data_IF_458238473634
#
_entry.id   IF_458238473634
#
_cell.length_a   1.000
_cell.length_b   1.000
_cell.length_c   1.000
_cell.angle_alpha   90.00
_cell.angle_beta   90.00
_cell.angle_gamma   90.00
#
_symmetry.space_group_name_H-M   'P 1'
#
loop_
_entity.id
_entity.type
_entity.pdbx_description
1 polymer ?
#
# COMPACT_ATOMS: atom_id res chain seq x y z
N UNK A 1 48.02 -66.02 -25.29
CA UNK A 1 47.66 -66.54 -26.29
C UNK A 1 46.00 -66.59 -26.65
N UNK A 2 45.67 -65.93 -27.72
CA UNK A 2 43.83 -66.12 -27.78
C UNK A 2 42.82 -65.71 -26.66
N UNK A 3 42.77 -64.73 -27.34
CA UNK A 3 40.93 -63.67 -27.87
C UNK A 3 39.97 -64.83 -27.74
N UNK A 4 38.86 -64.46 -26.80
CA UNK A 4 37.51 -63.53 -27.62
C UNK A 4 36.19 -64.02 -27.04
N UNK A 5 35.63 -62.96 -26.96
CA UNK A 5 33.45 -62.94 -27.25
C UNK A 5 33.19 -63.05 -25.89
N UNK A 6 32.96 -61.59 -25.43
CA UNK A 6 31.22 -61.00 -25.64
C UNK A 6 30.16 -61.95 -25.55
N UNK A 7 29.26 -61.23 -24.94
CA UNK A 7 27.59 -61.07 -24.60
C UNK A 7 26.80 -62.04 -23.75
N UNK A 8 25.79 -62.00 -23.08
CA UNK A 8 25.29 -60.14 -23.31
C UNK A 8 23.68 -61.38 -21.96
N UNK A 9 23.18 -59.96 -21.23
CA UNK A 9 22.21 -59.78 -20.48
C UNK A 9 21.94 -60.53 -19.55
N UNK A 10 21.11 -59.89 -18.35
CA UNK A 10 20.56 -58.78 -18.05
C UNK A 10 20.06 -58.78 -16.74
N UNK A 11 19.80 -57.93 -15.38
CA UNK A 11 18.92 -57.81 -14.50
C UNK A 11 18.45 -59.01 -13.68
N UNK A 12 18.80 -58.60 -12.03
CA UNK A 12 17.46 -58.43 -11.26
C UNK A 12 18.06 -57.94 -9.89
N UNK A 13 18.28 -56.75 -9.80
CA UNK A 13 18.23 -56.26 -8.22
C UNK A 13 16.80 -54.86 -8.07
N UNK A 14 17.06 -55.23 -6.85
CA UNK A 14 15.71 -54.98 -6.03
C UNK A 14 15.22 -53.89 -5.97
N UNK A 15 14.37 -53.39 -6.36
CA UNK A 15 14.04 -51.36 -6.18
C UNK A 15 12.90 -51.56 -4.68
N UNK A 16 13.77 -51.46 -3.61
CA UNK A 16 12.88 -51.06 -2.73
C UNK A 16 12.13 -49.44 -2.84
N UNK A 17 10.92 -49.58 -2.96
CA UNK A 17 10.17 -48.37 -3.30
C UNK A 17 10.09 -47.96 -1.78
N UNK A 18 10.70 -46.58 -1.18
CA UNK A 18 10.21 -45.83 -0.03
C UNK A 18 9.04 -44.98 -1.09
N UNK A 19 8.14 -44.78 -0.23
CA UNK A 19 7.04 -44.06 -0.38
C UNK A 19 7.33 -42.65 0.59
N UNK A 20 7.57 -42.00 -0.45
CA UNK A 20 7.88 -40.49 -0.12
C UNK A 20 6.24 -39.91 -0.42
N UNK A 21 5.61 -39.93 1.13
CA UNK A 21 4.27 -39.06 1.09
C UNK A 21 4.50 -37.73 1.20
N UNK A 22 4.14 -37.16 -0.21
CA UNK A 22 3.61 -36.12 -0.73
C UNK A 22 2.37 -35.48 -0.28
N UNK A 23 2.82 -34.83 0.79
CA UNK A 23 1.79 -33.53 1.33
C UNK A 23 1.50 -32.78 0.41
N UNK A 24 0.32 -33.28 -0.28
CA UNK A 24 -0.46 -32.22 -1.15
C UNK A 24 -1.34 -31.46 -0.04
N UNK A 25 -0.41 -29.98 -0.77
CA UNK A 25 -1.32 -28.80 -0.17
C UNK A 25 -2.20 -29.07 -0.79
N UNK A 26 -3.50 -28.46 -0.21
CA UNK A 26 -4.77 -28.37 -1.19
C UNK A 26 -4.44 -27.26 -2.25
N UNK A 27 -4.56 -27.39 -3.40
CA UNK A 27 -4.71 -26.57 -4.16
C UNK A 27 -5.77 -25.72 -4.14
N UNK A 28 -5.18 -24.10 -3.44
CA UNK A 28 -5.83 -23.34 -3.19
C UNK A 28 -6.68 -22.50 -4.10
N UNK A 29 -8.26 -23.12 -4.70
CA UNK A 29 -8.69 -22.69 -5.33
C UNK A 29 -8.77 -21.17 -6.00
N UNK A 30 -8.89 -20.95 -7.27
CA UNK A 30 -8.51 -19.42 -7.93
C UNK A 30 -8.98 -18.56 -7.01
N UNK A 31 -10.25 -18.28 -6.72
CA UNK A 31 -11.15 -17.43 -6.28
C UNK A 31 -10.59 -17.06 -4.91
N UNK A 32 -9.88 -18.03 -3.73
CA UNK A 32 -9.26 -18.03 -2.66
C UNK A 32 -8.19 -16.76 -2.45
N UNK A 33 -7.33 -17.24 -3.85
CA UNK A 33 -5.72 -16.50 -4.17
C UNK A 33 -6.42 -15.16 -4.87
N UNK A 34 -7.63 -14.86 -5.30
CA UNK A 34 -7.89 -13.57 -5.32
C UNK A 34 -8.66 -12.51 -4.78
N UNK A 35 -9.72 -13.08 -3.91
CA UNK A 35 -9.95 -12.57 -2.57
C UNK A 35 -8.59 -12.28 -1.66
N UNK A 36 -7.69 -13.44 -1.58
CA UNK A 36 -6.22 -13.01 -0.64
C UNK A 36 -5.49 -11.72 -0.68
N UNK A 37 -5.38 -11.24 -2.19
CA UNK A 37 -4.71 -10.46 -3.39
C UNK A 37 -5.62 -9.27 -2.67
N UNK A 38 -6.89 -9.30 -2.93
CA UNK A 38 -8.04 -8.08 -2.66
C UNK A 38 -7.50 -7.26 -1.35
N UNK A 39 -7.28 -8.22 -0.18
CA UNK A 39 -7.32 -7.87 1.27
C UNK A 39 -5.97 -7.35 1.05
N UNK A 40 -4.89 -7.75 0.82
CA UNK A 40 -3.56 -7.20 0.71
C UNK A 40 -3.47 -6.18 0.16
N UNK A 41 -4.22 -5.86 -1.20
CA UNK A 41 -4.04 -4.47 -1.69
C UNK A 41 -5.16 -3.14 -0.50
N UNK A 42 -5.92 -3.52 -0.08
CA UNK A 42 -6.46 -3.00 1.53
C UNK A 42 -5.48 -2.68 2.39
N UNK A 43 -4.86 -3.58 2.60
CA UNK A 43 -3.94 -3.80 4.16
C UNK A 43 -2.80 -2.32 3.73
N UNK A 44 -2.40 -3.09 2.27
CA UNK A 44 -1.35 -1.41 1.51
C UNK A 44 -1.40 -0.35 1.85
N UNK A 45 -2.97 -0.02 1.65
CA UNK A 45 -3.55 1.14 1.25
C UNK A 45 -3.61 1.79 2.56
N UNK A 46 -3.97 0.84 3.56
CA UNK A 46 -4.09 1.41 4.66
C UNK A 46 -2.57 1.75 5.53
N UNK A 47 -1.81 0.89 5.29
CA UNK A 47 -0.32 1.21 5.77
C UNK A 47 0.26 2.82 4.98
N UNK A 48 0.06 2.62 3.98
CA UNK A 48 0.42 3.60 3.26
C UNK A 48 -0.22 5.45 3.83
N UNK A 49 -1.42 4.89 3.88
CA UNK A 49 -1.77 6.13 4.68
C UNK A 49 -1.60 6.40 5.74
N UNK A 50 -1.30 5.25 7.08
CA UNK A 50 -0.44 5.38 7.94
C UNK A 50 0.95 6.38 8.13
N UNK A 51 1.43 5.62 7.21
CA UNK A 51 3.22 6.21 7.13
C UNK A 51 3.10 8.04 6.49
N UNK A 52 2.05 7.88 5.75
CA UNK A 52 1.89 9.55 5.22
C UNK A 52 1.04 10.16 6.02
N UNK A 53 0.44 9.42 7.11
CA UNK A 53 0.08 10.86 7.85
C UNK A 53 0.98 10.55 8.97
N UNK A 54 1.82 9.82 9.86
CA UNK A 54 2.90 9.90 10.49
C UNK A 54 4.27 10.96 9.90
N UNK A 55 4.59 10.50 8.87
CA UNK A 55 5.47 11.62 7.76
C UNK A 55 5.10 13.17 8.03
N UNK A 56 3.46 13.30 7.87
CA UNK A 56 3.15 14.56 7.80
C UNK A 56 3.29 15.14 9.51
N UNK A 57 2.86 14.44 10.67
CA UNK A 57 2.56 14.65 11.95
C UNK A 57 4.01 15.02 12.25
N UNK A 58 4.83 14.07 11.75
CA UNK A 58 6.57 14.57 12.29
C UNK A 58 6.87 16.15 11.59
N UNK A 59 6.94 15.77 10.34
CA UNK A 59 6.98 17.02 9.77
C UNK A 59 6.64 18.52 10.62
N UNK A 60 5.60 18.47 10.98
CA UNK A 60 4.79 19.56 11.67
C UNK A 60 5.68 19.81 13.04
N UNK A 61 5.44 19.14 13.52
CA UNK A 61 6.80 18.92 14.34
C UNK A 61 8.38 19.26 14.62
N UNK A 62 8.69 19.01 13.92
CA UNK A 62 10.30 19.52 12.90
C UNK A 62 9.98 20.83 12.65
N UNK A 63 8.44 21.55 11.99
CA UNK A 63 8.60 22.57 11.27
C UNK A 63 8.43 23.80 12.92
N UNK A 64 7.67 23.14 13.59
CA UNK A 64 7.67 23.82 15.15
C UNK A 64 8.64 24.04 15.61
N UNK A 65 9.81 22.96 15.92
CA UNK A 65 10.88 23.29 16.80
C UNK A 65 11.96 23.93 16.18
N UNK A 66 12.23 24.37 15.31
CA UNK A 66 13.06 25.30 14.07
C UNK A 66 12.05 26.01 13.15
N UNK A 67 12.15 27.34 13.63
CA UNK A 67 11.07 28.43 12.35
C UNK A 67 12.23 28.42 12.01
N UNK A 68 13.60 28.61 11.80
CA UNK A 68 14.48 29.06 10.60
C UNK A 68 14.23 29.07 9.71
N UNK A 69 14.65 30.03 8.83
CA UNK A 69 14.31 29.80 6.85
C UNK A 69 15.89 28.48 6.91
N UNK A 70 16.84 28.01 7.59
CA UNK A 70 17.59 27.22 7.35
C UNK A 70 16.96 25.89 7.89
N UNK A 71 16.39 25.82 9.38
CA UNK A 71 15.97 24.44 9.77
C UNK A 71 14.55 24.32 8.99
N UNK A 72 13.54 25.37 8.11
CA UNK A 72 12.51 24.86 7.54
C UNK A 72 13.10 23.85 6.13
N UNK A 73 13.96 24.69 5.38
CA UNK A 73 14.69 23.99 4.11
C UNK A 73 15.17 22.41 4.58
N UNK A 74 16.02 22.96 5.86
CA UNK A 74 16.98 20.75 6.10
C UNK A 74 15.33 20.42 6.52
N UNK A 75 13.90 20.67 7.54
CA UNK A 75 13.11 19.94 7.41
C UNK A 75 12.46 19.42 6.28
N UNK A 76 11.97 20.35 5.34
CA UNK A 76 11.67 19.97 3.81
C UNK A 76 12.59 18.67 3.07
N UNK A 77 13.75 19.06 2.86
CA UNK A 77 15.33 18.09 2.61
C UNK A 77 14.66 16.53 3.78
N UNK A 78 14.46 16.45 4.59
CA UNK A 78 14.44 15.82 5.20
C UNK A 78 13.23 14.62 5.31
N UNK A 79 11.98 15.21 5.34
CA UNK A 79 11.06 14.98 5.23
C UNK A 79 10.87 14.51 3.55
N UNK A 80 11.04 14.92 2.69
CA UNK A 80 11.04 14.73 1.54
C UNK A 80 12.02 13.59 0.98
N UNK A 81 13.01 13.41 1.71
CA UNK A 81 13.62 12.27 1.26
C UNK A 81 12.83 10.97 2.14
N UNK A 82 12.27 10.70 2.95
CA UNK A 82 11.87 9.95 3.90
C UNK A 82 10.83 9.57 2.71
N UNK A 83 9.65 10.43 2.18
CA UNK A 83 8.68 10.21 1.56
C UNK A 83 8.82 9.59 0.58
N UNK A 84 10.00 9.92 -0.77
CA UNK A 84 10.90 9.39 -1.62
C UNK A 84 11.13 7.77 -1.60
N UNK A 85 11.58 7.20 -0.19
CA UNK A 85 11.86 6.04 0.22
C UNK A 85 10.56 5.51 0.40
N UNK A 86 9.47 5.70 1.15
CA UNK A 86 8.48 5.51 1.63
C UNK A 86 7.91 4.82 0.21
N UNK A 87 7.37 6.25 -0.52
CA UNK A 87 6.53 6.01 -1.51
C UNK A 87 7.22 4.58 -3.16
N UNK A 88 8.64 5.18 -3.03
CA UNK A 88 9.60 3.46 -3.91
C UNK A 88 8.82 2.07 -3.09
N UNK A 89 9.16 2.27 -1.60
CA UNK A 89 9.08 0.76 -1.43
C UNK A 89 7.59 0.40 -1.52
N UNK A 90 5.93 1.23 -1.39
CA UNK A 90 4.76 1.39 -1.75
C UNK A 90 4.81 0.68 -3.23
N UNK A 91 5.59 1.06 -4.32
CA UNK A 91 5.55 1.17 -5.22
C UNK A 91 5.95 -0.70 -5.67
N UNK A 92 6.92 -0.66 -5.27
CA UNK A 92 7.63 -2.58 -5.00
C UNK A 92 6.79 -3.07 -4.33
N UNK A 93 6.00 -2.76 -3.34
CA UNK A 93 5.07 -3.61 -2.36
C UNK A 93 3.75 -4.12 -3.45
N UNK A 94 3.34 -2.94 -3.96
CA UNK A 94 1.77 -3.18 -4.81
C UNK A 94 2.42 -4.06 -6.01
N UNK A 95 3.82 -3.66 -6.42
CA UNK A 95 4.14 -5.19 -7.79
C UNK A 95 3.82 -6.53 -7.31
N UNK A 96 3.90 -6.70 -6.00
CA UNK A 96 4.03 -7.72 -5.68
C UNK A 96 2.70 -8.54 -5.31
N UNK A 97 1.59 -7.51 -5.64
CA UNK A 97 0.53 -8.19 -5.76
C UNK A 97 -0.73 -8.42 -6.91
N UNK A 98 -0.60 -9.87 -6.93
CA UNK A 98 -1.27 -10.11 -8.00
C UNK A 98 -2.46 -10.51 -7.89
N UNK A 99 -3.41 -9.08 -8.69
CA UNK A 99 -4.91 -9.14 -9.12
C UNK A 99 -5.02 -9.28 -9.99
N UNK A 100 -6.55 -9.56 -10.24
CA UNK A 100 -7.42 -9.76 -11.63
C UNK A 100 -7.16 -8.00 -11.74
N UNK A 101 -7.99 -8.35 -13.24
CA UNK A 101 -7.96 -6.80 -14.32
C UNK A 101 -8.87 -5.84 -13.71
N UNK A 102 -9.51 -5.86 -12.77
CA UNK A 102 -10.27 -4.95 -12.38
C UNK A 102 -9.77 -4.31 -11.00
N UNK A 103 -8.98 -5.32 -10.35
CA UNK A 103 -8.73 -4.80 -8.93
C UNK A 103 -7.17 -4.25 -9.63
N UNK A 104 -6.62 -4.81 -10.39
CA UNK A 104 -5.14 -4.46 -10.91
C UNK A 104 -5.34 -2.86 -11.73
N UNK A 105 -6.56 -2.60 -11.92
CA UNK A 105 -6.76 -0.96 -12.38
C UNK A 105 -6.46 -0.02 -11.10
N UNK A 106 -7.01 -0.53 -9.47
CA UNK A 106 -6.84 0.17 -8.73
C UNK A 106 -5.44 0.22 -7.55
N UNK A 107 -4.81 -0.87 -8.35
CA UNK A 107 -3.38 -1.29 -7.88
C UNK A 107 -2.53 -0.19 -8.73
N UNK A 108 -2.64 -0.45 -10.12
CA UNK A 108 -2.03 0.37 -11.09
C UNK A 108 -2.09 2.09 -11.36
N UNK A 109 -3.55 2.60 -10.27
CA UNK A 109 -3.49 3.92 -10.53
C UNK A 109 -2.39 4.39 -8.93
N UNK A 110 -2.58 3.71 -7.83
CA UNK A 110 -2.01 3.91 -6.79
C UNK A 110 -0.67 4.07 -6.81
N UNK A 111 0.15 3.33 -7.80
CA UNK A 111 1.57 3.14 -8.25
C UNK A 111 1.80 4.53 -9.09
N UNK A 112 0.69 5.24 -10.11
CA UNK A 112 0.62 6.30 -10.68
C UNK A 112 0.38 7.69 -9.42
N UNK A 113 -0.07 7.38 -8.61
CA UNK A 113 -0.08 8.57 -7.86
C UNK A 113 0.92 8.63 -6.80
N UNK A 114 1.61 7.49 -6.39
CA UNK A 114 3.20 7.26 -5.84
C UNK A 114 3.96 8.13 -6.95
N UNK A 115 4.26 7.87 -8.24
CA UNK A 115 5.36 8.32 -8.88
C UNK A 115 4.85 9.57 -9.14
N UNK A 116 3.67 10.14 -9.39
CA UNK A 116 3.46 11.78 -9.05
C UNK A 116 3.98 12.25 -8.18
N UNK A 117 3.33 11.97 -6.82
CA UNK A 117 4.10 12.28 -5.69
C UNK A 117 5.79 12.43 -5.54
N UNK A 118 6.37 11.46 -6.23
CA UNK A 118 7.94 11.23 -6.02
C UNK A 118 8.25 12.09 -6.89
N UNK A 119 7.72 12.20 -8.11
CA UNK A 119 8.24 13.77 -8.78
C UNK A 119 8.61 14.77 -8.98
N UNK A 120 7.01 15.20 -7.51
CA UNK A 120 6.90 16.33 -6.98
C UNK A 120 7.65 17.05 -5.74
N UNK A 121 7.35 15.65 -4.69
CA UNK A 121 8.81 15.69 -3.47
C UNK A 121 10.17 15.56 -4.13
N UNK A 122 10.42 15.46 -5.28
CA UNK A 122 11.93 15.21 -5.64
C UNK A 122 12.20 16.95 -6.12
N UNK A 123 11.20 17.69 -6.58
CA UNK A 123 11.59 18.75 -7.35
C UNK A 123 11.40 19.90 -5.88
N UNK A 124 10.85 19.66 -5.06
CA UNK A 124 10.43 20.35 -3.84
C UNK A 124 11.80 20.29 -2.89
N UNK A 125 12.66 18.44 -2.85
CA UNK A 125 13.46 18.46 -2.58
C UNK A 125 14.94 19.18 -3.07
N UNK A 126 14.76 18.86 -4.21
CA UNK A 126 15.90 20.07 -4.88
C UNK A 126 15.77 21.22 -4.60
N UNK A 127 14.57 22.19 -5.16
CA UNK A 127 14.52 23.40 -4.93
C UNK A 127 14.54 23.74 -3.36
N UNK A 128 14.76 23.03 -2.34
CA UNK A 128 14.85 23.45 -1.02
C UNK A 128 16.58 23.11 -0.62
N UNK A 129 17.18 22.41 -1.39
CA UNK A 129 18.40 22.59 -1.40
C UNK A 129 19.69 23.19 -2.32
N UNK A 130 18.58 24.26 -3.52
CA UNK A 130 19.79 24.87 -4.39
C UNK A 130 19.48 26.28 -3.60
N UNK A 131 18.06 26.52 -2.55
CA UNK A 131 17.81 27.31 -1.70
C UNK A 131 18.73 27.52 -0.58
N UNK A 132 19.34 26.10 0.12
CA UNK A 132 20.27 25.75 1.16
C UNK A 132 21.52 26.43 0.56
N UNK A 133 21.98 26.12 -0.53
CA UNK A 133 23.49 26.39 -0.99
C UNK A 133 23.37 27.74 -1.36
N UNK A 134 22.88 28.34 -1.36
CA UNK A 134 22.83 30.20 -1.43
C UNK A 134 22.97 30.49 -2.94
N UNK A 135 22.69 31.49 -3.57
CA UNK A 135 22.97 32.06 -4.85
C UNK A 135 23.88 31.49 -5.65
N UNK A 136 23.52 31.30 -7.17
CA UNK A 136 24.32 30.55 -7.95
C UNK A 136 23.96 30.76 -9.18
N UNK A 137 25.13 31.39 -9.86
CA UNK A 137 24.59 32.21 -11.07
C UNK A 137 23.66 31.17 -12.67
N UNK A 138 22.79 31.74 -13.28
CA UNK A 138 21.84 31.52 -13.94
C UNK A 138 20.59 30.95 -13.02
N UNK A 139 20.45 30.45 -11.66
CA UNK A 139 19.57 29.84 -10.75
C UNK A 139 18.82 31.19 -10.36
N UNK A 140 17.21 31.12 -10.73
CA UNK A 140 16.20 32.11 -10.66
C UNK A 140 15.42 31.81 -9.03
N UNK A 141 15.83 32.05 -8.13
CA UNK A 141 15.61 31.66 -6.82
C UNK A 141 13.80 32.07 -7.17
N UNK A 142 13.41 33.47 -7.75
CA UNK A 142 11.96 33.94 -7.39
C UNK A 142 11.05 33.40 -7.90
N UNK A 143 11.35 32.86 -9.41
CA UNK A 143 10.77 31.89 -9.89
C UNK A 143 10.71 30.24 -8.82
N UNK A 144 11.55 29.66 -8.60
CA UNK A 144 11.73 28.47 -7.89
C UNK A 144 10.89 28.93 -6.13
N UNK A 145 10.41 30.23 -5.53
CA UNK A 145 9.79 30.19 -4.90
C UNK A 145 8.09 30.26 -5.17
N UNK A 146 7.95 31.03 -6.20
CA UNK A 146 6.52 30.90 -7.02
C UNK A 146 6.07 29.61 -7.10
N UNK A 147 6.89 28.65 -7.45
CA UNK A 147 6.71 27.25 -7.70
C UNK A 147 6.08 26.53 -6.88
N UNK A 148 6.58 26.97 -5.46
CA UNK A 148 6.72 26.04 -4.18
C UNK A 148 4.83 25.84 -3.98
N UNK A 149 3.79 26.60 -3.88
CA UNK A 149 2.89 26.58 -3.52
C UNK A 149 1.83 25.71 -4.19
N UNK A 150 2.38 26.19 -5.56
CA UNK A 150 1.64 25.10 -6.98
C UNK A 150 2.19 23.64 -6.67
N UNK A 151 3.44 23.57 -5.95
CA UNK A 151 3.97 22.11 -6.10
C UNK A 151 3.35 21.26 -4.68
N UNK A 152 2.90 21.75 -3.72
CA UNK A 152 1.95 22.05 -2.31
C UNK A 152 0.86 21.18 -3.01
N UNK A 153 -0.65 22.02 -3.42
CA UNK A 153 -1.44 22.22 -4.39
C UNK A 153 -1.53 20.86 -4.83
N UNK A 154 -0.62 20.43 -5.54
CA UNK A 154 -0.75 19.28 -6.32
C UNK A 154 -0.41 17.87 -5.67
N UNK A 155 0.08 17.84 -4.59
CA UNK A 155 0.55 16.63 -3.40
C UNK A 155 -0.90 16.71 -2.55
N UNK A 156 -1.17 17.58 -2.43
CA UNK A 156 -2.89 17.96 -2.07
C UNK A 156 -4.12 17.26 -2.72
N UNK A 157 -4.07 17.61 -4.09
CA UNK A 157 -4.71 16.94 -5.07
C UNK A 157 -4.47 15.31 -4.96
N UNK A 158 -3.69 15.02 -4.97
CA UNK A 158 -3.30 13.30 -5.19
C UNK A 158 -3.97 13.25 -3.31
N UNK A 159 -3.58 13.77 -2.43
CA UNK A 159 -3.93 13.14 -0.87
C UNK A 159 -5.55 13.40 -1.31
N UNK A 160 -6.14 14.09 -1.54
CA UNK A 160 -7.79 14.03 -1.75
C UNK A 160 -8.19 12.75 -2.60
N UNK A 161 -7.39 12.68 -4.21
CA UNK A 161 -7.49 11.50 -5.38
C UNK A 161 -7.67 9.99 -4.39
N UNK A 162 -6.56 9.95 -3.60
CA UNK A 162 -6.24 9.02 -2.58
C UNK A 162 -7.57 8.55 -1.67
N UNK A 163 -7.94 9.84 -1.20
CA UNK A 163 -9.32 9.66 -0.08
C UNK A 163 -10.58 8.96 -1.17
N UNK A 164 -10.59 9.70 -1.91
CA UNK A 164 -11.54 8.95 -3.21
C UNK A 164 -11.64 7.45 -3.46
N UNK A 165 -10.71 7.20 -3.45
CA UNK A 165 -10.06 5.92 -3.82
C UNK A 165 -10.23 4.78 -2.57
N UNK A 166 -10.36 5.15 -1.19
CA UNK A 166 -10.38 4.43 -0.41
C UNK A 166 -11.94 3.97 -0.30
N UNK A 167 -12.84 4.52 -0.69
CA UNK A 167 -14.32 3.91 -0.71
C UNK A 167 -14.24 2.80 -1.89
N UNK A 168 -13.76 2.94 -2.98
CA UNK A 168 -13.58 1.67 -4.13
C UNK A 168 -12.65 0.54 -3.27
N UNK A 169 -12.00 1.02 -2.61
CA UNK A 169 -10.86 -0.04 -1.95
C UNK A 169 -12.06 -0.95 -0.70
N UNK A 170 -12.49 0.18 -0.02
CA UNK A 170 -13.61 -0.45 0.70
C UNK A 170 -14.62 -1.64 -0.07
N UNK A 171 -15.12 -1.25 -1.30
CA UNK A 171 -15.77 -2.38 -2.11
C UNK A 171 -14.71 -3.84 -2.93
N UNK A 172 -13.95 -3.60 -2.35
CA UNK A 172 -12.81 -4.96 -2.60
C UNK A 172 -12.78 -5.88 -1.80
N UNK A 173 -12.92 -5.57 -0.67
CA UNK A 173 -13.45 -6.12 0.71
C UNK A 173 -14.54 -7.18 0.91
N UNK A 174 -15.77 -6.69 -0.11
CA UNK A 174 -17.51 -7.61 -0.43
C UNK A 174 -16.85 -8.45 -1.08
N UNK A 175 -17.91 -9.36 -0.56
CA UNK A 175 -17.60 -10.63 -1.46
C UNK A 175 -18.69 -10.81 -2.41
N UNK A 176 -18.78 -10.58 -3.54
CA UNK A 176 -19.26 -10.56 -4.77
C UNK A 176 -20.13 -12.13 -4.61
N UNK A 177 -19.21 -12.91 -4.15
CA UNK A 177 -19.66 -14.73 -4.93
C UNK A 177 -20.83 -14.86 -3.66
N UNK A 178 -20.84 -14.04 -2.45
CA UNK A 178 -22.19 -14.69 -1.66
C UNK A 178 -23.36 -13.50 -1.59
N UNK A 179 -24.50 -13.87 -2.62
CA UNK A 179 -25.31 -12.81 -2.75
C UNK A 179 -26.88 -13.33 -1.39
N UNK A 180 -27.27 -12.63 -0.83
CA UNK A 180 -28.03 -13.09 0.02
C UNK A 180 -29.53 -13.43 -0.86
N UNK A 181 -30.49 -13.86 0.26
CA UNK A 181 -31.58 -14.31 -0.95
C UNK A 181 -32.25 -13.41 -0.99
N UNK A 182 -32.74 -11.60 -0.61
CA UNK A 182 -33.00 -10.56 -1.25
C UNK A 182 -31.69 -9.97 -1.97
N UNK A 183 -31.24 -10.68 -3.03
CA UNK A 183 -30.35 -10.14 -3.97
C UNK A 183 -28.82 -9.26 -3.21
N UNK A 184 -28.77 -8.70 -2.32
CA UNK A 184 -27.63 -8.03 -1.43
C UNK A 184 -26.56 -8.65 -1.66
N UNK A 185 -25.81 -7.62 -1.31
CA UNK A 185 -24.20 -8.44 -0.76
C UNK A 185 -24.30 -8.58 0.89
N UNK A 186 -23.81 -9.62 1.17
CA UNK A 186 -23.96 -9.44 2.84
C UNK A 186 -22.75 -9.47 3.51
N UNK A 187 -21.79 -10.05 2.48
CA UNK A 187 -20.55 -10.70 3.48
C UNK A 187 -19.33 -9.97 2.86
N UNK A 188 -18.34 -9.97 4.02
CA UNK A 188 -16.45 -9.49 3.40
C UNK A 188 -16.45 -10.88 2.62
N UNK A 189 -14.84 -10.51 2.44
CA UNK A 189 -14.15 -11.35 2.29
C UNK A 189 -13.18 -11.85 3.75
N UNK A 190 -13.17 -10.82 4.34
CA UNK A 190 -12.67 -10.96 5.83
C UNK A 190 -12.95 -12.05 6.48
N UNK A 191 -12.48 -12.83 7.25
CA UNK A 191 -12.80 -13.19 8.72
C UNK A 191 -12.78 -11.90 9.70
N UNK A 192 -13.37 -12.58 10.60
CA UNK A 192 -14.06 -12.12 12.15
C UNK A 192 -12.42 -11.72 12.38
N UNK A 193 -12.07 -12.37 12.53
CA UNK A 193 -10.41 -11.67 13.20
C UNK A 193 -9.66 -10.88 11.98
N UNK A 194 -9.62 -11.20 10.35
CA UNK A 194 -9.23 -10.01 10.06
C UNK A 194 -9.57 -8.94 9.84
N UNK A 195 -10.91 -8.89 10.21
CA UNK A 195 -11.75 -7.41 10.27
C UNK A 195 -11.22 -7.02 11.38
N UNK A 196 -11.48 -7.75 12.62
CA UNK A 196 -11.27 -6.87 13.75
C UNK A 196 -9.61 -6.69 13.85
N UNK A 197 -8.78 -7.36 13.11
CA UNK A 197 -7.30 -6.83 13.20
C UNK A 197 -6.72 -5.62 12.39
N UNK A 198 -7.69 -5.67 10.90
CA UNK A 198 -7.59 -4.55 10.50
C UNK A 198 -7.98 -3.44 10.71
N UNK A 199 -9.14 -3.47 11.73
CA UNK A 199 -9.93 -2.28 12.60
C UNK A 199 -8.55 -1.62 13.53
N UNK A 200 -8.34 -2.68 13.83
CA UNK A 200 -7.34 -2.55 15.31
C UNK A 200 -5.91 -1.40 14.82
N UNK A 201 -5.56 -1.90 13.35
CA UNK A 201 -4.57 -1.35 12.41
C UNK A 201 -4.92 0.45 12.42
N UNK A 202 -6.11 0.35 11.72
CA UNK A 202 -6.91 1.47 11.56
C UNK A 202 -6.52 2.12 13.01
N UNK A 203 -7.16 1.92 14.21
CA UNK A 203 -7.43 2.43 15.30
C UNK A 203 -5.83 2.57 16.12
N UNK A 204 -4.82 2.06 15.50
CA UNK A 204 -3.80 1.96 16.13
C UNK A 204 -2.91 3.18 15.63
N UNK A 205 -2.90 3.51 14.30
CA UNK A 205 -2.17 4.33 13.08
C UNK A 205 -2.37 5.48 13.28
N UNK A 206 -4.01 5.66 13.08
CA UNK A 206 -4.42 6.93 13.39
C UNK A 206 -5.32 7.51 14.66
N UNK A 207 -5.53 6.42 15.83
CA UNK A 207 -5.71 7.19 16.80
C UNK A 207 -6.77 7.95 17.27
N UNK A 208 -6.89 8.78 17.94
CA UNK A 208 -7.85 9.99 18.29
C UNK A 208 -7.89 11.14 17.10
N UNK A 209 -7.20 11.11 16.49
CA UNK A 209 -7.40 11.78 15.11
C UNK A 209 -8.36 11.51 14.10
N UNK A 210 -8.89 10.08 14.53
CA UNK A 210 -10.25 9.24 13.54
C UNK A 210 -11.45 10.06 14.12
N UNK A 211 -11.51 10.85 15.47
CA UNK A 211 -12.31 11.49 16.09
C UNK A 211 -12.32 12.54 15.96
N UNK A 212 -11.59 13.22 15.74
CA UNK A 212 -11.03 14.80 15.57
C UNK A 212 -11.49 15.38 14.20
N UNK A 213 -11.78 16.27 14.46
CA UNK A 213 -12.64 16.82 12.94
C UNK A 213 -11.36 18.03 12.70
N UNK A 214 -11.02 18.51 13.68
CA UNK A 214 -9.59 19.65 13.70
C UNK A 214 -8.40 18.63 13.06
N UNK A 215 -8.15 17.29 12.85
CA UNK A 215 -7.34 16.48 12.72
C UNK A 215 -7.65 15.51 11.30
N UNK A 216 -9.13 16.35 10.60
CA UNK A 216 -9.11 15.67 9.21
C UNK A 216 -8.44 15.66 7.87
N UNK A 217 -7.10 15.04 7.65
CA UNK A 217 -6.32 15.42 7.27
C UNK A 217 -7.26 13.88 5.50
N UNK A 218 -6.68 14.28 4.63
CA UNK A 218 -6.99 13.14 3.66
C UNK A 218 -7.00 11.66 4.06
N UNK A 219 -5.52 11.27 4.85
CA UNK A 219 -5.16 10.64 4.84
C UNK A 219 -5.89 9.77 6.17
N UNK A 220 -6.20 10.24 6.99
CA UNK A 220 -7.20 10.01 8.10
C UNK A 220 -8.64 9.89 7.47
N UNK A 221 -9.12 10.66 6.90
CA UNK A 221 -10.62 10.31 6.36
C UNK A 221 -10.43 9.42 5.67
N UNK A 222 -9.37 8.73 4.71
CA UNK A 222 -9.04 7.65 3.67
C UNK A 222 -9.47 6.23 4.47
N UNK A 223 -8.57 6.00 5.85
CA UNK A 223 -8.70 5.35 6.80
C UNK A 223 -10.13 5.13 7.43
N UNK A 224 -10.41 6.04 7.83
CA UNK A 224 -11.64 6.34 8.47
C UNK A 224 -13.16 5.89 7.43
N UNK A 225 -12.90 5.90 6.32
CA UNK A 225 -14.08 5.37 5.75
C UNK A 225 -13.64 3.95 5.02
N UNK A 226 -12.73 3.54 5.53
CA UNK A 226 -12.10 1.95 5.28
C UNK A 226 -13.44 1.46 6.62
N UNK A 227 -12.46 1.78 7.96
CA UNK A 227 -12.62 1.69 9.45
C UNK A 227 -14.50 1.79 9.47
N UNK A 228 -15.08 2.38 8.62
CA UNK A 228 -16.77 3.20 8.49
C UNK A 228 -16.89 2.20 7.87
N UNK A 229 -16.54 1.72 6.69
CA UNK A 229 -17.49 0.41 5.86
C UNK A 229 -17.36 -1.13 7.02
N UNK A 230 -16.31 -0.50 7.17
CA UNK A 230 -15.89 -2.35 7.93
C UNK A 230 -16.46 -2.41 9.16
N UNK A 231 -17.10 -1.34 10.23
CA UNK A 231 -18.03 -1.64 10.90
C UNK A 231 -19.36 -1.43 10.66
N UNK A 232 -19.93 -1.33 9.70
CA UNK A 232 -21.14 -1.33 9.23
C UNK A 232 -22.05 -2.42 9.68
N UNK A 233 -22.85 -2.60 10.28
CA UNK A 233 -23.79 -3.78 10.67
C UNK A 233 -24.21 -4.29 9.77
N UNK A 234 -24.43 -4.11 8.36
CA UNK A 234 -24.94 -4.71 6.98
C UNK A 234 -23.78 -5.99 6.46
N UNK A 235 -22.76 -5.68 6.84
CA UNK A 235 -21.30 -6.46 6.22
C UNK A 235 -21.09 -8.05 7.60
N UNK A 236 -21.40 -8.70 7.71
CA UNK A 236 -20.78 -9.99 7.87
C UNK A 236 -19.79 -9.96 7.68
N UNK A 237 -18.81 -10.67 8.76
CA UNK A 237 -17.25 -11.62 7.81
C UNK A 237 -17.73 -12.70 7.54
N UNK A 238 -16.57 -13.22 6.65
CA UNK A 238 -16.31 -14.54 5.94
C UNK A 238 -17.12 -16.08 6.71
N UNK A 239 -16.63 -15.75 7.35
CA UNK A 239 -16.63 -17.43 8.69
C UNK A 239 -17.97 -16.36 9.78
N UNK A 240 -19.04 -16.04 8.94
CA UNK A 240 -20.35 -15.63 9.61
C UNK A 240 -21.41 -16.37 8.30
N UNK A 241 -22.54 -16.92 8.98
CA UNK A 241 -23.79 -17.46 8.44
C UNK A 241 -24.08 -16.09 7.37
#
# INVERSE_FOLDING_TARGET
MNSKLALGVVALLWVGITFAEATAQPERSPGATEKTARVALVREFIREMEVLYALQENAKKEFAEDSSTTGKLTTTIRVGARTLFEMKDAVSRLDMIGLDARWGEFRDMLKVFHSDRIALVQEVTQTSKAMLSGPAPGVNYGAMIARAPELTAQVEQIDKSMFKMSQALFFALIDEGRVGADGNLHHLVLSKKDRADMIRTIDTGFGQSLDDAKNSTSFVNAAWSIKYGLTRPNYKAADEP
#
